data_IF_950675218585
#
_entry.id   IF_950675218585
#
_cell.length_a   1.000
_cell.length_b   1.000
_cell.length_c   1.000
_cell.angle_alpha   90.00
_cell.angle_beta   90.00
_cell.angle_gamma   90.00
#
_symmetry.space_group_name_H-M   'P 1'
#
loop_
_entity.id
_entity.type
_entity.pdbx_description
1 polymer ?
#
# COMPACT_ATOMS: atom_id res chain seq x y z
N UNK A 1 14.68 53.70 31.77
CA UNK A 1 15.36 54.15 33.31
C UNK A 1 14.28 54.28 34.42
N UNK A 2 14.74 53.03 35.07
CA UNK A 2 15.01 53.21 36.42
C UNK A 2 13.67 53.59 37.29
N UNK A 3 13.44 52.72 38.51
CA UNK A 3 14.00 51.49 39.45
C UNK A 3 12.83 51.71 40.23
N UNK A 4 12.45 50.58 40.96
CA UNK A 4 12.79 49.09 42.35
C UNK A 4 12.57 49.63 43.65
N UNK A 5 12.74 48.64 43.69
CA UNK A 5 12.89 48.32 45.53
C UNK A 5 11.73 48.55 46.03
N UNK A 6 10.83 47.62 47.21
CA UNK A 6 11.58 45.97 47.49
C UNK A 6 10.16 45.65 49.08
N UNK A 7 10.05 44.78 48.90
CA UNK A 7 9.97 43.84 49.98
C UNK A 7 10.10 44.08 51.66
N UNK A 8 9.03 43.31 52.31
CA UNK A 8 9.36 42.46 53.16
C UNK A 8 7.92 41.59 53.77
N UNK A 9 8.70 40.09 54.32
CA UNK A 9 7.39 39.10 54.88
C UNK A 9 7.62 39.46 56.26
N UNK A 10 6.48 38.77 57.26
CA UNK A 10 5.90 37.64 58.10
C UNK A 10 4.81 37.73 58.48
N UNK A 11 3.93 36.76 58.51
CA UNK A 11 3.77 35.17 59.44
C UNK A 11 3.47 36.00 60.85
N UNK A 12 2.04 35.20 61.09
CA UNK A 12 1.60 34.56 62.05
C UNK A 12 0.40 34.04 61.71
N UNK A 13 -0.31 32.93 61.73
CA UNK A 13 -0.47 31.82 62.72
C UNK A 13 -2.09 31.64 63.05
N UNK A 14 -2.75 30.80 63.23
CA UNK A 14 -3.07 29.49 63.63
C UNK A 14 -4.85 28.78 63.21
N UNK A 15 -4.37 27.85 62.88
CA UNK A 15 -5.43 26.52 63.35
C UNK A 15 -7.18 26.75 63.25
N UNK A 16 -8.55 26.72 63.05
CA UNK A 16 -8.39 24.43 63.19
C UNK A 16 -9.13 24.30 61.75
N UNK A 17 -9.60 22.83 61.78
CA UNK A 17 -9.97 21.89 61.16
C UNK A 17 -11.86 22.28 60.67
N UNK A 18 -12.24 21.67 59.40
CA UNK A 18 -12.37 20.23 59.27
C UNK A 18 -13.75 20.11 58.75
N UNK A 19 -13.63 18.70 57.58
CA UNK A 19 -14.87 18.11 57.38
C UNK A 19 -15.94 19.03 56.69
N UNK A 20 -16.56 18.24 55.98
CA UNK A 20 -18.04 18.12 55.31
C UNK A 20 -18.44 17.59 54.29
N UNK A 21 -18.76 15.65 54.15
CA UNK A 21 -19.18 15.50 52.67
C UNK A 21 -20.84 16.19 52.51
N UNK A 22 -20.95 15.82 50.99
CA UNK A 22 -22.27 15.63 51.14
C UNK A 22 -23.16 16.01 49.67
N UNK A 23 -23.48 15.01 49.18
CA UNK A 23 -24.54 15.07 47.98
C UNK A 23 -25.41 16.45 47.60
N UNK A 24 -25.75 16.61 46.16
CA UNK A 24 -27.23 16.81 46.03
C UNK A 24 -27.44 16.64 45.14
N UNK A 25 -28.53 15.58 44.53
CA UNK A 25 -29.86 15.28 44.32
C UNK A 25 -30.82 16.18 44.28
N UNK A 26 -31.26 17.16 42.89
CA UNK A 26 -32.66 16.54 42.58
C UNK A 26 -33.26 17.85 41.61
N UNK A 27 -33.83 17.21 40.54
CA UNK A 27 -34.84 17.36 39.65
C UNK A 27 -34.94 18.49 38.29
N UNK A 28 -35.51 18.35 37.62
CA UNK A 28 -35.64 19.41 36.53
C UNK A 28 -35.76 18.75 34.92
N UNK A 29 -37.43 18.03 35.11
CA UNK A 29 -38.27 18.16 33.94
C UNK A 29 -38.26 17.61 32.53
N UNK A 30 -38.89 16.73 32.54
CA UNK A 30 -38.59 16.50 31.32
C UNK A 30 -39.56 17.29 29.66
N UNK A 31 -38.63 17.73 28.63
CA UNK A 31 -39.22 18.30 27.82
C UNK A 31 -38.77 17.34 26.18
N UNK A 32 -39.50 16.68 25.33
CA UNK A 32 -39.62 15.99 24.64
C UNK A 32 -38.98 16.90 23.44
N UNK A 33 -38.07 16.33 22.50
CA UNK A 33 -37.75 16.68 21.31
C UNK A 33 -36.83 15.74 20.47
N UNK A 34 -37.48 14.87 19.66
CA UNK A 34 -36.11 13.99 18.65
C UNK A 34 -35.12 13.50 19.78
N UNK A 35 -35.44 11.95 19.20
CA UNK A 35 -34.25 11.31 20.08
C UNK A 35 -34.00 10.97 18.12
N UNK A 36 -32.73 10.91 18.16
CA UNK A 36 -31.49 11.34 17.45
C UNK A 36 -30.92 9.67 18.35
N UNK A 37 -31.06 8.63 17.18
CA UNK A 37 -30.10 7.48 18.54
C UNK A 37 -28.90 8.03 18.41
N UNK A 38 -28.72 7.84 19.60
CA UNK A 38 -27.24 8.32 20.34
C UNK A 38 -26.75 7.17 19.66
N UNK A 39 -25.42 7.99 18.48
CA UNK A 39 -24.32 6.76 17.82
C UNK A 39 -23.76 6.49 19.01
N UNK A 40 -23.49 5.29 19.20
CA UNK A 40 -23.11 4.27 20.62
C UNK A 40 -21.31 4.54 19.80
N UNK A 41 -21.09 5.42 20.69
CA UNK A 41 -19.49 6.08 20.13
C UNK A 41 -18.22 5.29 21.06
N UNK A 42 -18.98 4.43 21.85
CA UNK A 42 -17.94 3.63 22.68
C UNK A 42 -17.12 2.89 21.73
N UNK A 43 -18.12 1.86 21.15
CA UNK A 43 -17.79 1.01 19.97
C UNK A 43 -16.63 1.67 18.82
N UNK A 44 -16.71 3.35 19.26
CA UNK A 44 -15.82 3.56 18.04
C UNK A 44 -14.62 4.55 18.19
N UNK A 45 -14.34 4.57 19.63
CA UNK A 45 -13.64 5.10 20.73
C UNK A 45 -12.32 4.42 20.90
N UNK A 46 -12.29 3.01 20.69
CA UNK A 46 -10.69 2.07 20.94
C UNK A 46 -10.54 2.29 22.09
N UNK A 47 -9.20 1.75 22.23
CA UNK A 47 -8.85 2.47 23.69
C UNK A 47 -8.05 3.65 24.41
N UNK A 48 -8.11 3.46 25.55
CA UNK A 48 -7.29 5.57 25.99
C UNK A 48 -5.80 4.76 25.25
N UNK A 49 -5.05 5.75 24.40
CA UNK A 49 -3.65 6.17 24.18
C UNK A 49 -2.75 6.70 24.78
N UNK A 50 -3.28 8.04 24.71
CA UNK A 50 -2.68 8.89 25.39
C UNK A 50 -3.13 10.32 26.08
N UNK A 51 -2.88 10.58 27.13
CA UNK A 51 -3.35 11.74 27.63
C UNK A 51 -2.59 12.99 27.78
N UNK A 52 -3.40 14.39 27.06
CA UNK A 52 -2.75 15.74 26.29
C UNK A 52 -3.33 16.36 27.15
N UNK A 53 -3.28 17.27 28.33
CA UNK A 53 -3.50 18.41 28.93
C UNK A 53 -4.86 17.78 29.47
N UNK A 54 -4.89 16.90 29.74
CA UNK A 54 -6.25 16.06 30.55
C UNK A 54 -7.31 15.75 30.08
N UNK A 55 -6.74 15.65 28.66
CA UNK A 55 -7.91 15.05 27.36
C UNK A 55 -6.93 14.06 27.33
N UNK A 56 -8.08 12.77 27.36
CA UNK A 56 -7.79 11.15 26.85
C UNK A 56 -8.27 11.05 25.03
N UNK A 57 -6.75 10.36 24.55
CA UNK A 57 -7.26 10.65 23.51
C UNK A 57 -6.73 8.60 22.97
N UNK A 58 -7.79 8.62 22.83
CA UNK A 58 -8.30 6.61 22.16
C UNK A 58 -7.89 6.96 20.92
N UNK A 59 -7.36 5.46 20.55
CA UNK A 59 -6.89 4.84 19.14
C UNK A 59 -8.05 4.88 18.17
N UNK A 60 -9.03 4.93 18.65
CA UNK A 60 -10.15 5.54 17.44
C UNK A 60 -10.40 6.24 16.86
N UNK A 61 -10.14 7.74 17.96
CA UNK A 61 -10.68 9.25 17.79
C UNK A 61 -8.68 10.20 17.92
N UNK A 62 -7.99 9.46 17.04
CA UNK A 62 -6.62 9.80 17.13
C UNK A 62 -6.61 10.93 15.83
N UNK A 63 -6.50 12.79 16.08
CA UNK A 63 -6.29 13.87 15.00
C UNK A 63 -5.46 13.25 13.85
N UNK A 64 -6.18 14.39 12.85
CA UNK A 64 -5.48 13.97 11.55
C UNK A 64 -5.18 12.55 11.06
N UNK A 65 -4.18 12.64 10.62
CA UNK A 65 -2.65 11.93 10.39
C UNK A 65 -3.12 10.71 10.85
N UNK A 66 -2.64 10.51 12.61
CA UNK A 66 -2.27 10.10 13.71
C UNK A 66 -3.29 8.77 13.48
N UNK A 67 -4.78 8.52 13.32
CA UNK A 67 -5.16 7.04 12.97
C UNK A 67 -5.16 6.18 11.90
N UNK A 68 -4.27 7.24 10.66
CA UNK A 68 -3.80 6.54 9.83
C UNK A 68 -2.57 5.68 9.87
N UNK A 69 -1.27 6.73 10.78
CA UNK A 69 -0.12 6.26 11.32
C UNK A 69 -0.47 4.82 12.63
N UNK A 70 -1.39 4.84 13.09
CA UNK A 70 -1.54 4.39 13.79
C UNK A 70 -2.38 3.06 13.21
N UNK A 71 -2.76 2.47 12.31
CA UNK A 71 -3.71 1.48 11.68
C UNK A 71 -2.09 0.99 11.04
N UNK A 72 -1.02 2.17 10.58
CA UNK A 72 -0.17 1.63 9.73
C UNK A 72 1.15 0.28 10.80
N UNK A 73 1.53 0.99 11.69
CA UNK A 73 1.84 0.48 13.15
C UNK A 73 1.02 -1.01 13.38
N UNK A 74 -0.59 -1.00 13.37
CA UNK A 74 -1.04 -1.88 13.48
C UNK A 74 -0.74 -3.16 12.64
N UNK A 75 -0.69 -2.47 11.12
CA UNK A 75 -0.81 -3.26 10.03
C UNK A 75 0.88 -4.18 10.55
N UNK A 76 1.99 -3.36 10.63
CA UNK A 76 3.35 -4.33 10.50
C UNK A 76 3.38 -4.88 11.24
N UNK A 77 2.66 -4.71 12.90
CA UNK A 77 2.31 -5.93 13.88
C UNK A 77 1.86 -6.91 13.23
N UNK A 78 0.31 -7.10 12.85
CA UNK A 78 -0.12 -8.18 12.43
C UNK A 78 0.44 -8.78 10.95
N UNK A 79 1.35 -8.06 10.43
CA UNK A 79 2.37 -8.59 9.28
C UNK A 79 3.28 -9.47 9.82
N UNK A 80 4.04 -9.23 10.62
CA UNK A 80 4.77 -9.46 11.69
C UNK A 80 4.48 -10.86 12.24
N UNK A 81 3.54 -10.81 13.04
CA UNK A 81 2.57 -11.90 13.84
C UNK A 81 2.45 -12.61 12.75
N UNK A 82 1.47 -12.59 11.89
CA UNK A 82 0.99 -13.39 11.02
C UNK A 82 2.67 -14.15 9.70
N UNK A 83 3.54 -13.69 9.61
CA UNK A 83 4.26 -13.86 9.29
C UNK A 83 5.48 -15.21 9.94
N UNK A 84 5.64 -14.80 11.24
CA UNK A 84 5.94 -15.69 12.48
C UNK A 84 5.42 -16.77 12.40
N UNK A 85 3.42 -16.98 12.59
CA UNK A 85 2.54 -17.97 12.82
C UNK A 85 2.98 -18.70 11.24
N UNK A 86 2.27 -18.46 10.29
CA UNK A 86 2.85 -19.10 9.27
C UNK A 86 3.81 -19.87 9.02
N UNK A 87 5.42 -19.00 9.30
CA UNK A 87 6.35 -19.90 9.41
C UNK A 87 6.79 -21.35 10.46
N UNK A 88 5.80 -21.35 11.96
CA UNK A 88 5.76 -21.54 12.74
C UNK A 88 4.93 -23.15 12.48
N UNK A 89 3.46 -22.12 11.84
CA UNK A 89 3.12 -23.73 11.42
C UNK A 89 3.19 -24.42 10.18
N UNK A 90 4.29 -24.01 9.21
CA UNK A 90 4.41 -24.73 8.37
C UNK A 90 5.88 -25.90 9.00
N UNK A 91 6.38 -25.39 9.66
CA UNK A 91 7.16 -26.13 10.41
C UNK A 91 6.49 -27.42 11.12
N UNK A 92 5.66 -26.94 12.24
CA UNK A 92 4.81 -28.28 12.26
C UNK A 92 4.38 -28.98 11.41
N UNK A 93 3.66 -28.72 10.18
CA UNK A 93 2.95 -29.76 9.62
C UNK A 93 4.10 -30.58 8.97
N UNK A 94 5.14 -29.70 8.67
CA UNK A 94 6.19 -30.76 7.58
C UNK A 94 7.09 -31.65 9.07
N UNK A 95 7.17 -31.62 10.33
CA UNK A 95 7.21 -32.07 10.80
C UNK A 95 6.68 -33.68 11.39
N UNK A 96 5.17 -32.99 11.46
CA UNK A 96 4.66 -34.38 11.69
C UNK A 96 4.63 -35.03 10.37
N UNK A 97 4.39 -34.77 9.27
CA UNK A 97 4.50 -35.35 8.00
C UNK A 97 5.50 -36.37 8.21
N UNK A 98 7.19 -35.95 8.33
CA UNK A 98 8.12 -36.65 8.91
C UNK A 98 8.39 -37.48 9.84
N UNK A 99 7.03 -37.27 10.59
CA UNK A 99 7.18 -38.30 11.83
C UNK A 99 8.40 -37.68 13.20
N UNK A 100 8.94 -36.39 12.85
CA UNK A 100 9.48 -35.85 14.01
C UNK A 100 8.99 -35.33 15.05
N UNK A 101 9.71 -35.49 16.13
CA UNK A 101 8.77 -34.59 17.15
C UNK A 101 8.50 -33.00 17.35
N UNK A 102 6.96 -32.90 17.87
CA UNK A 102 6.50 -31.31 18.41
C UNK A 102 6.14 -31.33 19.52
N UNK A 103 6.88 -30.17 19.97
CA UNK A 103 6.26 -30.63 22.23
C UNK A 103 7.07 -29.05 22.04
N UNK A 104 6.75 -28.48 23.31
CA UNK A 104 7.46 -26.93 23.91
C UNK A 104 8.85 -26.43 24.16
N UNK A 105 9.57 -27.64 23.52
CA UNK A 105 10.89 -28.17 23.89
C UNK A 105 11.76 -27.85 21.97
N UNK A 106 11.02 -28.63 21.87
CA UNK A 106 11.17 -29.76 20.17
C UNK A 106 10.72 -29.11 19.20
N UNK A 107 11.44 -28.37 18.18
CA UNK A 107 10.84 -28.26 16.69
C UNK A 107 12.13 -28.45 15.82
N UNK A 108 11.87 -29.28 14.85
CA UNK A 108 13.45 -29.26 13.93
C UNK A 108 13.08 -27.91 13.36
N UNK A 109 14.38 -27.47 12.21
CA UNK A 109 14.43 -26.30 11.81
C UNK A 109 13.99 -26.53 9.95
N UNK A 110 13.90 -25.94 9.66
CA UNK A 110 12.84 -25.61 8.07
C UNK A 110 13.79 -26.77 7.08
N UNK A 111 15.13 -26.08 7.41
CA UNK A 111 16.27 -26.70 6.54
C UNK A 111 16.17 -28.35 6.88
N UNK A 112 15.84 -28.65 7.85
CA UNK A 112 15.85 -30.33 8.04
C UNK A 112 14.50 -30.77 7.58
N UNK A 113 13.49 -29.94 6.95
CA UNK A 113 12.28 -30.70 6.78
C UNK A 113 11.89 -30.27 5.81
N UNK A 114 12.62 -29.46 4.81
CA UNK A 114 12.18 -29.12 3.52
C UNK A 114 13.74 -28.86 2.71
N UNK A 115 13.67 -29.94 2.08
CA UNK A 115 14.81 -29.57 0.71
C UNK A 115 14.63 -28.41 -0.06
N UNK A 116 16.00 -27.11 0.37
CA UNK A 116 15.91 -26.14 -0.79
C UNK A 116 17.49 -26.16 -1.16
N UNK A 117 17.43 -26.90 -2.47
CA UNK A 117 18.43 -26.72 -3.41
C UNK A 117 19.21 -25.14 -3.45
N UNK A 118 20.09 -25.42 -3.32
CA UNK A 118 21.21 -23.94 -3.72
C UNK A 118 20.94 -23.38 -5.09
N UNK A 119 21.69 -22.49 -5.34
CA UNK A 119 21.29 -21.81 -6.50
C UNK A 119 22.81 -22.49 -7.52
N UNK A 120 22.45 -22.92 -8.41
CA UNK A 120 23.51 -23.27 -9.46
C UNK A 120 24.75 -22.18 -10.11
N UNK A 121 26.03 -22.58 -10.21
CA UNK A 121 26.77 -21.48 -11.00
C UNK A 121 26.19 -21.44 -11.95
N UNK A 122 25.54 -22.27 -12.47
CA UNK A 122 24.70 -22.08 -14.06
C UNK A 122 23.55 -21.41 -14.25
N UNK A 123 22.63 -21.40 -13.19
CA UNK A 123 21.84 -20.53 -13.30
C UNK A 123 21.95 -19.40 -12.86
N UNK A 124 23.34 -19.18 -11.47
CA UNK A 124 23.70 -17.84 -11.36
C UNK A 124 24.43 -17.05 -12.55
N UNK A 125 25.02 -17.45 -13.73
CA UNK A 125 25.60 -16.95 -14.47
C UNK A 125 24.60 -17.08 -15.88
N UNK A 126 23.40 -17.72 -16.04
CA UNK A 126 22.22 -17.29 -16.80
C UNK A 126 21.62 -15.86 -16.20
N UNK A 127 21.33 -15.66 -14.70
CA UNK A 127 21.07 -14.58 -14.29
C UNK A 127 21.42 -13.54 -14.80
N UNK A 128 22.55 -13.81 -14.54
CA UNK A 128 23.72 -12.24 -14.74
C UNK A 128 23.76 -11.69 -15.82
N UNK A 129 23.76 -12.86 -16.99
CA UNK A 129 23.67 -12.29 -18.47
C UNK A 129 22.56 -11.69 -19.32
N UNK A 130 21.40 -11.66 -18.38
CA UNK A 130 20.16 -11.96 -18.32
C UNK A 130 20.09 -10.34 -18.27
N UNK A 131 20.35 -10.53 -16.83
CA UNK A 131 20.03 -9.19 -16.51
C UNK A 131 20.79 -7.59 -17.03
N UNK A 132 22.71 -8.32 -17.51
CA UNK A 132 23.27 -7.32 -18.69
C UNK A 132 22.26 -6.88 -19.81
N UNK A 133 22.18 -8.14 -20.63
CA UNK A 133 21.22 -7.94 -21.36
C UNK A 133 20.21 -6.98 -21.44
N UNK A 134 19.67 -7.04 -20.00
CA UNK A 134 18.24 -6.43 -19.99
C UNK A 134 18.42 -4.33 -19.69
N UNK A 135 19.61 -4.73 -18.42
CA UNK A 135 19.48 -3.32 -17.91
C UNK A 135 21.03 -2.99 -18.41
N UNK A 136 22.14 -3.64 -19.18
CA UNK A 136 23.22 -3.14 -19.33
C UNK A 136 24.47 -3.55 -17.94
N UNK A 137 25.62 -3.59 -18.66
CA UNK A 137 26.66 -3.77 -17.21
C UNK A 137 26.77 -2.98 -15.94
N UNK A 138 26.10 -1.96 -15.81
CA UNK A 138 25.94 -0.95 -15.13
C UNK A 138 25.56 -1.78 -14.21
N UNK A 139 24.27 -2.40 -13.53
CA UNK A 139 23.84 -3.12 -12.81
C UNK A 139 24.61 -3.66 -11.61
N UNK A 140 25.71 -4.47 -11.80
CA UNK A 140 26.31 -4.76 -11.43
C UNK A 140 27.51 -3.98 -10.95
N UNK A 141 27.60 -2.72 -11.59
CA UNK A 141 28.52 -1.78 -11.30
C UNK A 141 30.18 -1.77 -12.56
N UNK A 142 29.77 -2.82 -13.58
CA UNK A 142 30.78 -3.28 -14.23
C UNK A 142 31.33 -4.55 -14.14
N UNK A 143 31.16 -5.07 -12.93
CA UNK A 143 31.83 -6.37 -12.42
C UNK A 143 31.36 -7.61 -13.05
N UNK A 144 32.48 -8.30 -13.24
CA UNK A 144 32.43 -9.83 -13.96
C UNK A 144 32.01 -11.33 -13.19
N UNK A 145 31.26 -11.58 -13.70
CA UNK A 145 30.34 -12.76 -12.89
C UNK A 145 31.70 -13.24 -11.68
N UNK A 146 32.83 -13.91 -12.12
CA UNK A 146 33.55 -14.83 -11.78
C UNK A 146 33.49 -14.17 -10.19
N UNK A 147 33.70 -12.23 -10.03
CA UNK A 147 34.25 -11.43 -9.20
C UNK A 147 32.68 -11.67 -7.91
N UNK A 148 31.54 -11.57 -8.87
CA UNK A 148 30.26 -11.55 -8.19
C UNK A 148 29.76 -13.06 -7.48
N UNK A 149 29.72 -13.98 -8.56
CA UNK A 149 29.50 -14.91 -8.29
C UNK A 149 29.05 -15.64 -7.40
N UNK A 150 30.05 -15.74 -6.20
CA UNK A 150 29.33 -16.12 -4.45
C UNK A 150 28.60 -15.40 -4.35
N UNK A 151 28.23 -14.08 -4.05
CA UNK A 151 27.14 -13.71 -3.39
C UNK A 151 25.87 -13.42 -4.45
N UNK A 152 26.25 -13.66 -5.65
CA UNK A 152 24.81 -13.13 -6.71
C UNK A 152 24.39 -15.19 -6.27
N UNK A 153 24.97 -15.90 -6.17
CA UNK A 153 24.74 -17.50 -5.71
C UNK A 153 23.83 -17.15 -4.48
N UNK A 154 24.60 -16.83 -2.89
CA UNK A 154 23.78 -16.49 -2.07
C UNK A 154 22.41 -16.19 -2.14
N UNK A 155 22.44 -14.95 -2.76
CA UNK A 155 21.45 -13.96 -3.13
C UNK A 155 19.89 -14.57 -3.40
N UNK A 156 20.36 -15.20 -4.75
CA UNK A 156 19.54 -16.03 -5.48
C UNK A 156 19.11 -17.27 -4.65
N UNK A 157 19.97 -17.75 -3.72
CA UNK A 157 19.29 -19.14 -3.21
C UNK A 157 18.62 -19.08 -1.59
N UNK A 158 18.54 -17.53 -0.99
CA UNK A 158 17.70 -16.87 0.03
C UNK A 158 16.75 -16.35 -0.59
N UNK A 159 16.48 -16.09 -2.03
CA UNK A 159 15.23 -15.48 -2.98
C UNK A 159 14.47 -16.80 -3.02
N UNK A 160 15.64 -17.79 -3.58
CA UNK A 160 14.52 -19.12 -3.76
C UNK A 160 14.12 -19.92 -2.80
N UNK A 161 14.98 -20.07 -1.82
CA UNK A 161 14.28 -20.17 -0.27
C UNK A 161 12.96 -19.76 0.12
N UNK A 162 13.11 -18.44 0.47
CA UNK A 162 11.96 -18.04 0.36
C UNK A 162 11.00 -18.16 -0.17
N UNK A 163 11.00 -18.07 -1.53
CA UNK A 163 9.82 -18.64 -1.96
C UNK A 163 8.94 -19.52 -2.24
N UNK A 164 10.63 -20.84 -2.24
CA UNK A 164 9.69 -22.26 -1.83
C UNK A 164 8.69 -22.50 -0.40
N UNK A 165 9.63 -21.36 0.43
CA UNK A 165 8.57 -21.75 1.59
C UNK A 165 7.57 -20.66 1.50
N UNK A 166 7.30 -19.20 0.74
CA UNK A 166 5.95 -18.94 0.79
C UNK A 166 5.05 -19.79 -0.17
N UNK A 167 5.29 -20.74 -0.89
CA UNK A 167 4.79 -21.68 -1.67
C UNK A 167 4.37 -22.52 -1.23
N UNK A 168 4.99 -22.96 -0.40
CA UNK A 168 4.48 -24.01 0.78
C UNK A 168 3.68 -23.89 1.96
N UNK A 169 3.50 -22.72 2.28
CA UNK A 169 2.61 -21.80 3.38
C UNK A 169 1.59 -21.96 2.45
N UNK A 170 1.25 -21.39 1.25
CA UNK A 170 0.29 -20.62 0.69
C UNK A 170 -0.44 -22.25 0.27
N UNK A 171 0.39 -23.62 -0.22
CA UNK A 171 -0.24 -24.74 -0.51
C UNK A 171 -0.80 -25.48 0.75
N UNK A 172 -0.44 -25.35 1.69
CA UNK A 172 -1.19 -25.90 2.95
C UNK A 172 -2.36 -25.14 3.70
N UNK A 173 -2.38 -23.55 3.39
CA UNK A 173 -3.18 -22.57 3.53
C UNK A 173 -4.31 -22.84 2.90
N UNK A 174 -4.55 -23.18 1.70
CA UNK A 174 -5.18 -23.46 0.56
C UNK A 174 -5.99 -25.42 0.69
N UNK A 175 -5.08 -25.82 1.06
CA UNK A 175 -5.43 -27.10 1.68
C UNK A 175 -6.10 -27.16 2.41
N UNK A 176 -6.26 -26.20 3.51
CA UNK A 176 -7.21 -25.85 4.91
C UNK A 176 -6.15 -26.99 5.66
N UNK A 177 -4.47 -26.66 5.45
CA UNK A 177 -3.82 -28.11 6.39
C UNK A 177 -3.41 -27.02 7.35
N UNK A 178 -3.34 -25.93 7.07
CA UNK A 178 -3.06 -24.61 8.42
C UNK A 178 -3.41 -23.36 8.09
N UNK A 179 -4.09 -23.04 9.03
CA UNK A 179 -5.03 -21.74 9.03
C UNK A 179 -4.57 -20.59 10.51
N UNK A 180 -3.96 -19.52 10.11
CA UNK A 180 -3.38 -18.32 10.56
C UNK A 180 -4.38 -17.67 11.49
N UNK A 181 -4.79 -17.36 13.01
CA UNK A 181 -5.83 -16.68 13.34
C UNK A 181 -6.14 -15.66 13.76
N UNK A 182 -5.55 -15.28 12.99
CA UNK A 182 -4.94 -13.29 13.55
C UNK A 182 -5.78 -12.61 12.75
N UNK A 183 -6.43 -11.54 13.71
CA UNK A 183 -7.41 -10.95 13.18
C UNK A 183 -6.51 -9.71 12.00
N UNK A 184 -6.80 -9.04 11.03
CA UNK A 184 -6.41 -8.10 10.56
C UNK A 184 -6.66 -6.29 11.26
N UNK A 185 -6.26 -5.99 11.33
CA UNK A 185 -6.36 -4.60 11.65
C UNK A 185 -7.16 -3.91 10.63
N UNK A 186 -8.63 -2.82 11.41
CA UNK A 186 -9.20 -2.45 10.51
C UNK A 186 -8.75 -1.13 9.77
N UNK A 187 -8.87 -1.00 8.83
CA UNK A 187 -8.06 0.56 7.75
C UNK A 187 -9.23 1.39 7.92
N UNK A 188 -9.28 2.54 8.98
CA UNK A 188 -9.64 3.83 8.80
C UNK A 188 -10.25 3.84 7.44
N UNK A 189 -11.89 4.68 7.24
CA UNK A 189 -11.75 4.87 6.06
C UNK A 189 -11.20 6.42 5.59
N UNK A 190 -10.64 6.87 4.62
CA UNK A 190 -10.02 7.61 4.03
C UNK A 190 -11.20 8.54 2.90
N UNK A 191 -11.71 9.91 3.15
CA UNK A 191 -12.10 10.40 2.05
C UNK A 191 -11.26 10.85 0.56
N UNK A 192 -11.67 10.10 -0.69
CA UNK A 192 -10.78 10.04 -1.70
C UNK A 192 -11.92 10.68 -2.59
N UNK A 193 -11.19 12.25 -3.35
CA UNK A 193 -11.46 13.22 -4.40
C UNK A 193 -11.58 12.15 -5.66
N UNK A 194 -12.92 11.52 -5.91
CA UNK A 194 -12.65 10.75 -7.38
C UNK A 194 -12.99 11.33 -8.59
N UNK A 195 -13.21 12.39 -8.38
CA UNK A 195 -13.59 13.49 -9.31
C UNK A 195 -12.39 13.92 -11.01
N UNK A 196 -12.98 13.17 -12.00
CA UNK A 196 -12.39 13.41 -13.68
C UNK A 196 -11.35 12.32 -13.37
N UNK A 197 -11.04 11.41 -12.77
CA UNK A 197 -10.60 9.93 -12.94
C UNK A 197 -10.99 8.97 -13.35
N UNK A 198 -10.46 8.48 -14.69
CA UNK A 198 -10.87 7.35 -15.34
C UNK A 198 -11.34 6.00 -14.21
N UNK A 199 -12.49 5.90 -15.09
CA UNK A 199 -13.56 4.49 -14.46
C UNK A 199 -13.86 3.70 -15.65
N UNK A 200 -14.18 2.41 -14.91
CA UNK A 200 -14.31 1.55 -15.68
C UNK A 200 -16.19 0.57 -14.97
N UNK A 201 -16.85 -0.05 -15.89
CA UNK A 201 -17.55 -0.48 -14.65
C UNK A 201 -18.76 0.32 -14.53
N UNK A 202 -19.57 -0.12 -12.95
CA UNK A 202 -21.19 0.67 -13.38
C UNK A 202 -20.91 1.62 -12.38
N UNK A 203 -20.57 3.23 -13.46
CA UNK A 203 -20.48 4.39 -12.72
C UNK A 203 -21.53 4.51 -11.29
N UNK A 204 -22.47 4.32 -11.54
CA UNK A 204 -23.65 4.78 -9.96
C UNK A 204 -23.69 3.36 -9.45
N UNK A 205 -22.13 2.68 -9.22
CA UNK A 205 -22.43 1.45 -8.20
C UNK A 205 -22.37 2.28 -6.69
N UNK A 206 -22.67 1.59 -5.39
CA UNK A 206 -22.21 1.91 -4.17
C UNK A 206 -20.68 1.10 -4.02
N UNK A 207 -20.44 0.38 -4.58
CA UNK A 207 -19.23 -0.54 -4.16
C UNK A 207 -17.73 0.81 -5.26
N UNK A 208 -17.38 1.10 -4.73
CA UNK A 208 -16.21 1.88 -5.43
C UNK A 208 -14.66 1.48 -5.03
N UNK A 209 -14.14 0.62 -6.15
CA UNK A 209 -12.81 0.02 -5.86
C UNK A 209 -11.66 1.09 -6.56
N UNK A 210 -10.76 1.93 -5.87
CA UNK A 210 -9.53 2.53 -6.15
C UNK A 210 -8.47 1.59 -6.68
N UNK A 211 -8.05 1.87 -8.14
CA UNK A 211 -6.51 1.42 -7.35
C UNK A 211 -5.44 2.94 -8.11
N UNK A 212 -4.75 2.56 -7.18
CA UNK A 212 -3.34 3.86 -7.61
C UNK A 212 -1.99 3.20 -7.80
N UNK A 213 -1.69 3.10 -9.29
CA UNK A 213 -0.57 2.49 -10.02
C UNK A 213 -0.03 3.91 -10.47
N UNK A 214 1.72 2.64 -10.62
CA UNK A 214 2.96 3.20 -11.82
C UNK A 214 3.14 2.28 -12.57
N UNK A 215 2.81 2.69 -13.88
CA UNK A 215 3.31 2.16 -15.03
C UNK A 215 4.41 1.25 -15.01
N UNK A 216 5.45 1.66 -14.42
CA UNK A 216 6.94 1.67 -13.56
C UNK A 216 6.76 0.68 -12.93
N UNK A 217 5.76 0.32 -11.74
CA UNK A 217 5.93 -0.48 -11.03
C UNK A 217 5.48 -1.53 -11.40
N UNK A 218 6.69 -2.73 -10.82
CA UNK A 218 6.90 -4.18 -11.26
C UNK A 218 4.93 -5.03 -10.80
N UNK A 219 5.22 -4.88 -9.11
CA UNK A 219 3.79 -5.11 -8.66
C UNK A 219 2.63 -4.61 -8.96
N UNK A 220 2.66 -3.32 -10.04
CA UNK A 220 1.67 -2.55 -10.53
C UNK A 220 1.11 -3.87 -11.98
N UNK A 221 2.43 -4.04 -12.60
CA UNK A 221 2.19 -4.88 -13.75
C UNK A 221 1.68 -6.43 -13.44
N UNK A 222 2.16 -6.92 -12.52
CA UNK A 222 1.87 -8.28 -12.01
C UNK A 222 0.19 -8.10 -11.31
N UNK A 223 -0.15 -7.04 -10.70
CA UNK A 223 -1.54 -7.06 -10.49
C UNK A 223 -2.54 -6.56 -11.58
N UNK A 224 -1.75 -5.87 -12.95
CA UNK A 224 -3.02 -5.31 -13.91
C UNK A 224 -3.93 -6.06 -14.29
N UNK A 225 -3.01 -7.78 -15.09
CA UNK A 225 -4.20 -8.68 -15.53
C UNK A 225 -5.22 -9.05 -14.94
N UNK A 226 -4.95 -8.75 -12.89
CA UNK A 226 -6.01 -9.53 -11.81
C UNK A 226 -7.11 -8.42 -11.78
N UNK A 227 -6.52 -7.07 -12.04
CA UNK A 227 -7.84 -5.99 -11.88
C UNK A 227 -8.69 -6.15 -12.95
N UNK A 228 -8.03 -5.99 -14.38
CA UNK A 228 -8.68 -5.86 -15.57
C UNK A 228 -9.98 -7.59 -15.52
N UNK A 229 -9.19 -8.66 -15.16
CA UNK A 229 -10.48 -9.71 -14.94
C UNK A 229 -11.53 -9.57 -13.96
N UNK A 230 -11.04 -9.29 -12.41
CA UNK A 230 -11.77 -8.72 -11.49
C UNK A 230 -13.04 -7.06 -12.32
N UNK A 231 -12.51 -6.28 -12.74
CA UNK A 231 -13.14 -5.13 -13.34
C UNK A 231 -14.08 -5.83 -14.45
N UNK A 232 -14.09 -7.20 -15.00
CA UNK A 232 -14.74 -7.45 -16.00
C UNK A 232 -16.13 -8.11 -15.73
N UNK A 233 -15.31 -9.20 -14.25
CA UNK A 233 -16.49 -9.76 -13.96
C UNK A 233 -17.43 -9.07 -12.88
N UNK A 234 -16.80 -7.70 -12.12
CA UNK A 234 -17.84 -6.93 -11.55
C UNK A 234 -18.29 -5.76 -12.32
N UNK A 235 -18.33 -6.05 -13.47
CA UNK A 235 -18.60 -4.45 -14.22
C UNK A 235 -20.02 -3.87 -13.70
N UNK A 236 -21.04 -4.77 -13.88
CA UNK A 236 -21.96 -4.12 -13.41
C UNK A 236 -22.27 -4.20 -11.53
N UNK A 237 -21.59 -4.30 -10.61
CA UNK A 237 -21.60 -3.85 -9.30
C UNK A 237 -21.01 -3.37 -8.77
N UNK A 238 -19.73 -3.26 -9.08
CA UNK A 238 -18.15 -2.25 -9.17
C UNK A 238 -18.01 -1.37 -9.46
N UNK A 239 -17.89 0.30 -9.41
CA UNK A 239 -16.71 1.11 -10.17
C UNK A 239 -15.55 1.13 -9.92
N UNK A 240 -14.52 0.82 -10.88
CA UNK A 240 -13.08 0.88 -10.93
C UNK A 240 -12.87 2.43 -11.55
N UNK A 241 -11.88 2.68 -10.58
CA UNK A 241 -11.01 3.55 -10.56
C UNK A 241 -9.86 3.48 -10.79
N UNK A 242 -9.37 4.15 -11.64
CA UNK A 242 -7.88 4.13 -11.71
C UNK A 242 -7.01 5.27 -11.41
N UNK A 243 -5.74 5.16 -10.67
CA UNK A 243 -5.32 7.19 -10.47
C UNK A 243 -3.29 6.52 -10.63
N UNK A 244 -3.62 7.08 -11.74
CA UNK A 244 -1.84 6.93 -12.52
C UNK A 244 -0.89 7.77 -11.58
N UNK A 245 -0.20 7.48 -10.29
CA UNK A 245 0.70 7.78 -9.92
C UNK A 245 2.06 7.61 -10.40
N UNK A 246 2.82 8.48 -10.44
CA UNK A 246 4.56 8.16 -10.76
C UNK A 246 5.42 8.22 -9.45
N UNK A 247 6.00 6.95 -9.51
CA UNK A 247 7.03 6.90 -8.68
C UNK A 247 8.09 8.02 -8.86
N UNK A 248 8.63 7.90 -10.09
CA UNK A 248 9.74 9.10 -10.73
C UNK A 248 8.94 10.09 -11.33
N UNK A 249 8.42 11.02 -11.20
CA UNK A 249 7.61 12.64 -11.74
C UNK A 249 8.49 12.55 -13.13
N UNK A 250 10.01 12.39 -12.92
CA UNK A 250 10.92 13.39 -14.06
C UNK A 250 11.36 12.25 -14.81
N UNK A 251 10.94 11.08 -14.06
CA UNK A 251 11.18 9.60 -15.55
C UNK A 251 10.16 9.18 -16.49
N UNK A 252 10.60 8.18 -16.92
CA UNK A 252 9.35 7.48 -17.91
C UNK A 252 8.06 7.30 -17.00
N UNK A 253 8.67 6.76 -16.11
CA UNK A 253 6.85 6.59 -15.20
C UNK A 253 6.18 8.30 -15.38
N UNK A 254 6.51 9.50 -15.04
CA UNK A 254 6.29 10.68 -15.09
C UNK A 254 5.66 10.97 -16.65
N UNK A 255 6.46 10.43 -17.49
CA UNK A 255 6.13 10.83 -18.92
C UNK A 255 4.73 10.36 -19.15
N UNK A 256 4.59 8.57 -18.80
CA UNK A 256 3.77 8.02 -19.33
C UNK A 256 2.72 8.38 -18.54
N UNK A 257 2.33 8.69 -17.23
CA UNK A 257 1.15 9.33 -16.50
C UNK A 257 1.28 10.53 -17.44
N UNK A 258 1.89 11.59 -17.68
CA UNK A 258 0.91 12.60 -18.59
C UNK A 258 0.37 12.34 -19.54
N UNK A 259 1.10 11.18 -20.49
CA UNK A 259 0.69 10.82 -21.29
C UNK A 259 -1.09 10.20 -21.28
N UNK A 260 -1.42 9.45 -19.95
CA UNK A 260 -2.50 8.91 -19.27
C UNK A 260 -3.64 9.59 -19.25
N UNK A 261 -3.07 11.14 -18.60
CA UNK A 261 -3.82 12.27 -18.66
C UNK A 261 -4.21 12.57 -19.99
N UNK A 262 -3.43 13.26 -20.67
CA UNK A 262 -3.60 13.23 -22.04
C UNK A 262 -4.89 12.41 -23.23
N UNK A 263 -4.23 11.01 -22.33
CA UNK A 263 -5.34 10.09 -23.49
C UNK A 263 -7.07 10.24 -22.86
N UNK A 264 -7.12 10.29 -21.55
CA UNK A 264 -8.21 10.74 -21.00
C UNK A 264 -8.87 12.31 -21.16
N UNK A 265 -8.14 12.84 -22.01
CA UNK A 265 -8.87 14.08 -22.79
C UNK A 265 -9.63 13.89 -23.76
N UNK A 266 -9.17 12.56 -24.83
CA UNK A 266 -9.83 11.87 -26.30
C UNK A 266 -10.39 10.88 -25.57
N UNK A 267 -11.18 10.43 -24.45
CA UNK A 267 -12.39 10.25 -23.98
C UNK A 267 -11.80 8.36 -23.14
N UNK A 268 -12.69 7.92 -22.49
CA UNK A 268 -12.45 6.81 -21.86
C UNK A 268 -11.99 5.89 -22.54
N UNK A 269 -12.40 5.33 -23.73
CA UNK A 269 -11.52 4.59 -24.74
C UNK A 269 -10.29 4.75 -24.78
N UNK A 270 -9.93 6.16 -25.22
CA UNK A 270 -8.40 6.40 -25.59
C UNK A 270 -7.75 6.36 -24.13
N UNK A 271 -8.55 6.01 -22.79
CA UNK A 271 -7.54 6.18 -21.73
C UNK A 271 -7.04 4.56 -21.62
N UNK A 272 -8.26 4.14 -21.67
CA UNK A 272 -7.81 2.59 -21.42
C UNK A 272 -6.80 1.44 -22.66
N UNK A 273 -6.87 2.18 -23.82
CA UNK A 273 -6.06 1.32 -24.60
C UNK A 273 -5.01 2.11 -24.58
N UNK A 274 -4.32 3.34 -24.08
CA UNK A 274 -3.33 3.90 -23.69
C UNK A 274 -3.29 3.24 -22.25
N UNK A 275 -3.33 3.09 -21.59
CA UNK A 275 -2.93 2.35 -20.05
C UNK A 275 -2.81 1.09 -20.27
N UNK A 276 -2.96 0.08 -20.60
CA UNK A 276 -2.93 -1.28 -21.45
C UNK A 276 -1.36 -1.55 -22.23
N UNK A 277 -1.45 -0.09 -23.61
CA UNK A 277 -0.33 -0.23 -23.92
C UNK A 277 1.33 0.46 -23.36
N UNK A 278 0.87 1.20 -22.46
CA UNK A 278 1.71 1.99 -20.82
C UNK A 278 2.42 0.98 -20.39
N UNK A 279 1.26 -0.30 -19.63
CA UNK A 279 1.71 -0.96 -18.76
C UNK A 279 3.15 -2.04 -19.38
N UNK A 280 3.01 -2.07 -21.18
CA UNK A 280 4.09 -3.32 -21.76
C UNK A 280 5.01 -2.50 -22.10
N UNK A 281 5.46 -1.11 -21.57
CA UNK A 281 6.80 -0.55 -21.48
C UNK A 281 7.68 -1.06 -21.14
N UNK A 282 8.78 -1.51 -21.85
CA UNK A 282 9.78 -2.31 -21.30
C UNK A 282 10.51 -1.46 -20.22
N UNK A 283 11.01 -1.96 -18.97
CA UNK A 283 11.66 -1.55 -18.15
C UNK A 283 13.19 -0.89 -18.76
N UNK A 284 14.12 -1.42 -19.46
CA UNK A 284 14.95 -0.91 -20.23
C UNK A 284 14.79 0.51 -20.65
N UNK A 285 13.18 0.68 -20.99
CA UNK A 285 13.77 2.26 -21.47
C UNK A 285 13.44 3.18 -20.17
N UNK A 286 13.71 2.95 -19.31
CA UNK A 286 13.91 4.05 -17.88
C UNK A 286 15.26 4.54 -17.74
N UNK A 287 16.08 4.20 -18.43
CA UNK A 287 17.17 4.30 -18.85
C UNK A 287 17.74 4.70 -20.04
N UNK A 288 17.66 6.29 -20.57
CA UNK A 288 17.65 6.83 -21.71
C UNK A 288 19.19 6.34 -21.66
N UNK A 289 19.63 6.45 -23.32
CA UNK A 289 20.92 6.56 -24.07
C UNK A 289 21.41 7.87 -24.36
N UNK A 290 21.35 8.90 -23.90
CA UNK A 290 21.95 10.13 -24.97
C UNK A 290 21.52 11.45 -24.22
N UNK A 291 21.24 12.59 -24.59
CA UNK A 291 22.03 13.88 -24.01
C UNK A 291 20.69 14.74 -23.51
N UNK A 292 19.67 14.07 -23.75
CA UNK A 292 18.18 14.34 -23.68
C UNK A 292 17.33 13.43 -22.71
N UNK A 293 17.56 12.96 -21.90
CA UNK A 293 16.70 11.98 -21.24
C UNK A 293 15.26 12.49 -21.18
N UNK A 294 15.03 13.65 -21.34
CA UNK A 294 13.32 14.00 -20.59
C UNK A 294 12.86 13.80 -22.51
N UNK A 295 13.22 14.25 -23.35
CA UNK A 295 12.88 14.04 -24.66
C UNK A 295 12.37 12.39 -24.77
N UNK A 296 13.52 12.06 -24.68
CA UNK A 296 13.06 10.57 -25.21
C UNK A 296 12.07 9.75 -24.13
N UNK A 297 11.44 10.28 -22.88
CA UNK A 297 10.85 9.81 -22.35
C UNK A 297 9.43 10.28 -23.23
N UNK A 298 9.35 11.58 -23.74
CA UNK A 298 8.23 12.04 -23.54
C UNK A 298 7.95 11.45 -25.34
N UNK A 299 9.12 11.31 -26.33
CA UNK A 299 8.98 10.54 -27.11
C UNK A 299 8.28 9.01 -26.88
N UNK A 300 8.41 8.77 -25.88
CA UNK A 300 8.03 6.83 -25.30
C UNK A 300 6.51 7.03 -25.24
N UNK A 301 6.21 8.43 -24.53
CA UNK A 301 4.74 8.98 -24.01
C UNK A 301 3.64 8.93 -25.76
N UNK A 302 4.48 9.45 -26.61
CA UNK A 302 3.54 9.30 -28.04
C UNK A 302 3.78 8.43 -28.95
N UNK A 303 4.72 7.48 -28.27
CA UNK A 303 4.80 6.04 -28.90
C UNK A 303 3.71 5.17 -28.44
N UNK A 304 3.35 5.17 -27.33
CA UNK A 304 2.08 4.63 -27.11
C UNK A 304 0.98 5.06 -26.91
N UNK A 305 0.88 6.71 -27.04
CA UNK A 305 -0.26 7.23 -28.03
C UNK A 305 -0.55 6.64 -29.30
N UNK A 306 0.55 6.51 -30.11
CA UNK A 306 0.66 6.12 -31.37
C UNK A 306 -0.10 4.83 -31.32
N UNK A 307 0.79 3.56 -30.92
CA UNK A 307 0.27 1.85 -30.63
C UNK A 307 -1.26 2.09 -29.76
N UNK A 308 -1.63 2.90 -29.58
CA UNK A 308 -2.92 2.71 -29.08
C UNK A 308 -4.35 3.66 -29.79
N UNK A 309 -3.56 4.47 -31.14
CA UNK A 309 -4.57 4.85 -32.10
C UNK A 309 -5.23 6.11 -31.67
N UNK A 310 -4.65 7.06 -30.61
CA UNK A 310 -4.88 8.52 -30.21
C UNK A 310 -4.71 9.28 -31.90
N UNK A 311 -5.37 10.02 -31.02
CA UNK A 311 -4.84 11.34 -31.88
C UNK A 311 -3.99 12.20 -31.65
N UNK A 312 -2.74 11.94 -32.16
CA UNK A 312 -1.45 12.55 -32.05
C UNK A 312 -1.25 14.18 -31.76
N UNK A 313 -1.47 14.49 -33.12
CA UNK A 313 -1.69 16.06 -33.12
C UNK A 313 -2.36 16.75 -31.84
N UNK A 314 -3.72 16.29 -31.17
CA UNK A 314 -4.25 16.76 -29.91
C UNK A 314 -3.10 16.33 -28.90
N UNK A 315 -3.36 15.00 -29.03
CA UNK A 315 -2.42 14.24 -27.77
C UNK A 315 -0.89 15.24 -27.36
N UNK A 316 -0.17 15.44 -28.48
CA UNK A 316 1.11 16.34 -28.37
C UNK A 316 0.74 17.96 -28.01
N UNK A 317 -0.24 17.98 -28.32
CA UNK A 317 -0.38 19.36 -27.80
C UNK A 317 -0.95 19.27 -26.44
N UNK A 318 -1.44 18.26 -25.81
CA UNK A 318 -2.09 18.31 -24.39
C UNK A 318 -0.45 17.80 -23.42
N UNK A 319 0.41 17.10 -24.39
CA UNK A 319 1.26 16.73 -23.88
C UNK A 319 2.42 18.00 -23.45
N UNK A 320 2.00 18.89 -24.36
CA UNK A 320 3.28 20.24 -24.54
C UNK A 320 2.84 21.13 -23.41
N UNK A 321 1.67 21.24 -22.98
CA UNK A 321 1.34 21.79 -22.19
C UNK A 321 1.07 21.72 -20.76
N UNK A 322 1.04 22.64 -19.97
CA UNK A 322 1.22 22.57 -18.25
C UNK A 322 0.11 21.59 -17.27
N UNK A 323 -0.94 21.33 -18.24
CA UNK A 323 -2.20 20.30 -17.65
C UNK A 323 -1.78 19.44 -17.03
N UNK A 324 -0.86 18.44 -17.60
CA UNK A 324 -0.49 16.77 -16.89
C UNK A 324 0.81 17.34 -15.85
N UNK A 325 1.60 18.56 -16.06
CA UNK A 325 2.36 18.33 -14.72
C UNK A 325 1.25 18.77 -13.60
N UNK A 326 0.11 19.80 -13.93
CA UNK A 326 -0.53 20.21 -12.64
C UNK A 326 -1.63 18.94 -12.04
N UNK A 327 -1.73 17.93 -13.36
CA UNK A 327 -2.07 16.97 -12.43
C UNK A 327 -1.54 15.83 -11.93
N UNK A 328 0.02 15.61 -12.01
CA UNK A 328 0.82 15.10 -11.36
C UNK A 328 0.72 15.84 -10.03
N UNK A 329 1.49 16.92 -9.89
CA UNK A 329 1.25 17.77 -8.57
C UNK A 329 -0.09 17.56 -7.45
N UNK A 330 -1.19 17.37 -8.36
CA UNK A 330 -2.01 16.92 -7.80
C UNK A 330 -2.46 16.08 -6.84
N UNK A 331 -2.31 14.80 -7.90
CA UNK A 331 -2.31 13.38 -7.29
C UNK A 331 -1.40 13.26 -5.81
N UNK A 332 0.35 13.86 -6.50
CA UNK A 332 1.46 13.54 -5.48
C UNK A 332 0.77 14.41 -4.18
N UNK A 333 -0.04 15.78 -3.88
CA UNK A 333 -0.25 15.88 -2.81
C UNK A 333 -1.46 15.47 -2.08
N UNK A 334 -2.15 14.76 -3.14
CA UNK A 334 -3.36 13.87 -2.83
C UNK A 334 -2.91 12.72 -1.78
N UNK A 335 -2.16 11.94 -2.52
CA UNK A 335 -1.70 10.17 -1.79
C UNK A 335 -0.83 11.15 -0.96
N UNK A 336 0.14 11.73 -1.00
CA UNK A 336 1.35 11.90 -0.05
C UNK A 336 0.39 12.37 1.13
N UNK A 337 -0.30 12.57 1.12
CA UNK A 337 -1.52 13.18 2.55
C UNK A 337 -1.69 12.26 3.31
N UNK A 338 -2.61 12.00 4.21
CA UNK A 338 -3.54 11.20 5.17
C UNK A 338 -4.53 10.35 4.77
N UNK A 339 -4.14 9.44 3.31
CA UNK A 339 -4.61 8.42 2.68
C UNK A 339 -4.19 7.18 3.18
N UNK A 340 -3.16 7.45 3.63
CA UNK A 340 -2.54 6.06 4.63
C UNK A 340 -1.60 5.06 2.73
N UNK A 341 -1.52 5.87 1.57
CA UNK A 341 -0.89 5.55 0.70
C UNK A 341 1.02 5.57 0.93
N UNK A 342 1.45 4.16 0.91
CA UNK A 342 2.44 4.20 0.95
C UNK A 342 4.04 3.62 -0.18
N UNK A 343 2.95 3.23 -1.38
CA UNK A 343 3.78 3.03 -2.84
C UNK A 343 2.82 2.61 -3.60
N UNK A 344 2.96 1.57 -4.65
CA UNK A 344 2.10 1.61 -6.02
C UNK A 344 2.49 -0.29 -6.09
N UNK A 345 1.52 -0.86 -6.36
CA UNK A 345 0.37 0.04 -6.10
C UNK A 345 -0.66 -0.35 -5.04
N UNK A 346 -1.34 0.84 -4.70
CA UNK A 346 -2.38 0.71 -3.64
C UNK A 346 -3.64 1.10 -3.66
N UNK A 347 -4.51 -0.30 -3.20
CA UNK A 347 -5.68 -0.45 -3.43
C UNK A 347 -7.34 -0.12 -2.64
N UNK A 348 -8.24 0.65 -2.58
CA UNK A 348 -8.74 1.05 -1.93
C UNK A 348 -10.05 0.43 -1.98
N UNK A 349 -11.18 -0.11 -1.01
CA UNK A 349 -12.62 0.00 -1.28
C UNK A 349 -13.67 0.82 -0.52
N UNK A 350 -14.54 1.36 -1.25
CA UNK A 350 -15.16 2.47 -0.48
C UNK A 350 -14.22 3.85 0.78
N UNK A 351 -12.92 3.86 0.26
CA UNK A 351 -12.08 4.76 0.94
C UNK A 351 -11.66 3.79 1.96
N UNK A 352 -11.72 2.55 2.14
CA UNK A 352 -10.92 1.83 3.18
C UNK A 352 -9.38 1.25 2.44
N UNK A 353 -8.31 0.84 2.68
CA UNK A 353 -7.47 0.29 2.29
C UNK A 353 -7.29 -1.31 2.44
N UNK A 354 -7.37 -1.72 1.00
CA UNK A 354 -7.20 -3.35 0.82
C UNK A 354 -6.14 -3.43 0.89
N UNK A 355 -5.16 -4.22 2.32
CA UNK A 355 -4.01 -5.41 1.92
C UNK A 355 -4.63 -6.06 1.65
N UNK A 356 -3.48 -6.15 0.45
CA UNK A 356 -3.27 -7.75 -0.88
C UNK A 356 -2.12 -7.53 -1.35
N UNK A 357 -1.06 -8.83 -1.35
CA UNK A 357 -0.18 -8.87 -2.60
C UNK A 357 -1.13 -9.22 -3.57
N UNK A 358 0.04 -9.97 -4.45
CA UNK A 358 -0.84 -10.00 -6.03
C UNK A 358 -1.30 -11.26 -5.85
N UNK A 359 -0.64 -12.14 -5.31
CA UNK A 359 -0.99 -13.73 -5.38
C UNK A 359 -2.29 -14.24 -4.44
N UNK A 360 -2.44 -13.02 -3.63
CA UNK A 360 -4.02 -12.90 -2.88
C UNK A 360 -4.96 -11.89 -3.06
N UNK A 361 -4.62 -10.82 -4.15
CA UNK A 361 -5.81 -10.03 -4.71
C UNK A 361 -6.87 -10.24 -5.07
N UNK A 362 -7.20 -11.41 -6.13
CA UNK A 362 -8.10 -11.52 -6.33
C UNK A 362 -9.46 -12.41 -5.53
N UNK A 363 -8.98 -13.20 -4.21
CA UNK A 363 -9.47 -13.61 -3.10
C UNK A 363 -10.10 -12.47 -2.58
N UNK A 364 -8.76 -11.79 -2.21
CA UNK A 364 -9.41 -10.33 -1.29
C UNK A 364 -10.48 -9.44 -2.02
N UNK A 365 -10.73 -9.15 -3.52
CA UNK A 365 -11.34 -8.23 -3.83
C UNK A 365 -12.58 -9.02 -3.47
N UNK A 366 -12.69 -10.06 -3.95
CA UNK A 366 -13.63 -11.15 -3.99
C UNK A 366 -14.67 -11.22 -2.99
N UNK A 367 -13.66 -11.13 -2.10
CA UNK A 367 -14.72 -11.34 -0.39
C UNK A 367 -14.54 -9.78 0.17
N UNK A 368 -14.31 -8.76 -0.49
CA UNK A 368 -14.77 -7.83 0.23
C UNK A 368 -16.05 -7.33 -1.04
N UNK A 369 -16.04 -7.84 -1.70
CA UNK A 369 -17.21 -7.33 -2.80
C UNK A 369 -18.50 -7.81 -2.16
N UNK A 370 -18.56 -9.70 -2.11
CA UNK A 370 -19.19 -10.03 -1.74
C UNK A 370 -19.89 -9.64 -0.15
#
# INVERSE_FOLDING_TARGET
>A
MQDNKSSNIKIIGFFIGGIILGALATTGVMLAQKAKKAVDISANLGKPFVVVDGKTWDTGMLPGDSGMDYFTLQNNIYNAEKNFASQIALRIALANDAGKPVSSTELPKLEELLNIPPVSEQDAKQYYEKIIAQMGAGVFGGQSFEKIKAQLQMQMSQQKASEIVLRKIQELEVGGRIKVLLNPPTSPSVKLNLEGYPSRGNKNASLVFVEVADYLCAHCRETEPIIEKISKEFADKVKFVHISYPLAAQGLSGALTKGAFCATKQGEKSFWDYHTNAFQVPFSKANPTGNDPTKQFLDEAINVAKQSNLDLKAFTECLNSNEPNEYIQKVQNEFNSSTGFKGTPTFYLNGKILEANPQQLEASIKAAIK
#
